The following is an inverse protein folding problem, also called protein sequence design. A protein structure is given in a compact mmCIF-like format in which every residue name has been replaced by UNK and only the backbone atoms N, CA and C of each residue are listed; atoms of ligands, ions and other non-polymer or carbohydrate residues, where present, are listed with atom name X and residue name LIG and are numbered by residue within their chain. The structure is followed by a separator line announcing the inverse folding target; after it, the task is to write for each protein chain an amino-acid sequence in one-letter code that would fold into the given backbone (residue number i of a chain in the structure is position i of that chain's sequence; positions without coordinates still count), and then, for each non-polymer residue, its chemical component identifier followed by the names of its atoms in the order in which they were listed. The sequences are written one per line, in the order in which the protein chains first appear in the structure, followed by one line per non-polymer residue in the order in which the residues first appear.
data_IF_776776207692
#
_entry.id   IF_776776207692
#
_cell.length_a   1.000
_cell.length_b   1.000
_cell.length_c   1.000
_cell.angle_alpha   90.00
_cell.angle_beta   90.00
_cell.angle_gamma   90.00
#
_symmetry.space_group_name_H-M   'P 1'
#
loop_
_entity.id
_entity.type
_entity.pdbx_description
1 polymer ?
#
# COMPACT_ATOMS: atom_id res chain seq x y z
N UNK A 1 9.76 -21.18 25.86
CA UNK A 1 10.21 -20.83 24.40
C UNK A 1 9.43 -19.59 23.84
N UNK A 2 10.11 -18.40 23.75
CA UNK A 2 8.96 -17.50 23.48
C UNK A 2 8.76 -17.29 21.68
N UNK A 3 7.47 -17.65 21.70
CA UNK A 3 7.02 -18.14 20.38
C UNK A 3 7.03 -16.56 19.43
N UNK A 4 7.55 -16.36 18.59
CA UNK A 4 8.03 -14.86 18.25
C UNK A 4 7.63 -15.23 17.00
N UNK A 5 6.59 -14.70 16.91
CA UNK A 5 5.69 -14.34 15.62
C UNK A 5 6.22 -14.08 14.66
N UNK A 6 6.44 -15.08 13.27
CA UNK A 6 6.62 -14.35 11.92
C UNK A 6 6.52 -12.82 11.82
N UNK A 7 7.34 -11.92 11.32
CA UNK A 7 7.14 -10.53 10.46
C UNK A 7 6.15 -10.87 10.41
N UNK A 8 5.82 -11.59 9.05
CA UNK A 8 3.95 -11.31 8.17
C UNK A 8 3.07 -11.31 9.05
N UNK A 9 3.44 -12.41 10.03
CA UNK A 9 1.91 -12.38 11.24
C UNK A 9 1.51 -10.66 11.71
N UNK A 10 2.51 -9.48 11.65
CA UNK A 10 2.22 -8.51 12.33
C UNK A 10 2.21 -7.79 11.28
N UNK A 11 2.50 -8.17 10.09
CA UNK A 11 1.88 -7.40 8.68
C UNK A 11 0.23 -6.45 8.58
N UNK A 12 0.64 -5.41 8.47
CA UNK A 12 -0.87 -4.71 7.65
C UNK A 12 -0.22 -3.56 6.74
N UNK A 13 -1.46 -3.89 5.59
CA UNK A 13 -1.14 -3.29 4.26
C UNK A 13 -2.53 -2.09 5.04
N UNK A 14 -1.54 -0.77 4.21
CA UNK A 14 -2.68 0.36 4.12
C UNK A 14 -2.61 0.82 2.90
N UNK A 15 -4.22 1.31 2.13
CA UNK A 15 -4.11 1.54 1.07
C UNK A 15 -4.63 3.08 1.03
N UNK A 16 -3.71 3.85 0.64
CA UNK A 16 -4.37 5.52 0.62
C UNK A 16 -5.12 5.25 -0.21
N UNK A 17 -6.35 5.95 -0.59
CA UNK A 17 -7.30 6.44 -1.74
C UNK A 17 -7.54 8.01 -1.21
N UNK A 18 -7.12 8.74 -1.72
CA UNK A 18 -7.48 9.77 -1.47
C UNK A 18 -7.54 10.54 -2.66
N UNK A 19 -6.23 10.46 -4.06
CA UNK A 19 -6.44 11.33 -4.94
C UNK A 19 -6.83 10.92 -5.93
N UNK A 20 -7.18 12.56 -6.93
CA UNK A 20 -8.58 12.76 -7.49
C UNK A 20 -8.01 12.36 -8.66
N UNK A 21 -6.93 12.12 -9.20
CA UNK A 21 -6.23 11.78 -10.56
C UNK A 21 -6.98 12.55 -11.25
N UNK A 22 -6.70 14.28 -11.18
CA UNK A 22 -7.43 15.43 -12.27
C UNK A 22 -6.63 14.90 -13.57
N UNK A 23 -5.03 14.11 -13.82
CA UNK A 23 -4.55 14.10 -15.05
C UNK A 23 -5.29 13.18 -15.97
N UNK A 24 -6.68 12.21 -15.57
CA UNK A 24 -7.25 11.72 -16.37
C UNK A 24 -8.90 12.12 -16.41
N UNK A 25 -8.56 13.38 -16.38
CA UNK A 25 -10.16 14.47 -16.42
C UNK A 25 -10.51 14.40 -18.01
N UNK A 26 -11.61 13.63 -18.62
CA UNK A 26 -12.84 13.46 -17.43
C UNK A 26 -13.25 12.80 -17.27
N UNK A 27 -12.57 11.56 -17.51
CA UNK A 27 -12.41 10.37 -17.10
C UNK A 27 -12.67 10.02 -15.39
N UNK A 28 -11.48 10.80 -14.58
CA UNK A 28 -12.15 11.13 -13.47
C UNK A 28 -12.03 12.58 -12.83
N UNK A 29 -12.91 12.38 -11.44
CA UNK A 29 -13.78 13.36 -11.25
C UNK A 29 -13.58 13.25 -9.41
N UNK A 30 -13.92 14.43 -8.71
CA UNK A 30 -13.81 14.81 -7.34
C UNK A 30 -14.48 13.65 -6.74
N UNK A 31 -15.83 13.01 -7.34
CA UNK A 31 -16.71 12.06 -7.27
C UNK A 31 -16.95 11.05 -7.67
N UNK A 32 -15.63 11.10 -8.44
CA UNK A 32 -15.02 9.44 -9.18
C UNK A 32 -13.93 9.63 -9.37
N UNK A 33 -12.80 9.66 -8.78
CA UNK A 33 -11.43 9.40 -8.56
C UNK A 33 -11.14 8.22 -9.31
N UNK A 34 -9.33 8.45 -10.00
CA UNK A 34 -9.01 7.61 -10.65
C UNK A 34 -8.93 6.26 -9.78
N UNK A 35 -8.75 5.70 -8.85
CA UNK A 35 -8.99 4.09 -8.01
C UNK A 35 -10.08 3.92 -8.10
N UNK A 36 -11.33 4.19 -8.51
CA UNK A 36 -12.87 4.04 -8.55
C UNK A 36 -13.37 3.03 -10.16
N UNK A 37 -12.20 3.52 -10.57
CA UNK A 37 -12.15 3.00 -12.61
C UNK A 37 -11.67 1.99 -13.19
N UNK A 38 -12.40 1.05 -13.23
CA UNK A 38 -11.53 -0.07 -14.15
C UNK A 38 -10.81 1.05 -15.49
N UNK A 39 -9.14 0.36 -15.65
CA UNK A 39 -8.83 1.38 -15.66
C UNK A 39 -7.14 0.49 -17.01
N UNK A 40 -7.97 -0.99 -16.53
CA UNK A 40 -7.05 -1.94 -17.43
C UNK A 40 -7.91 -2.86 -17.98
N UNK A 41 -9.06 -2.59 -17.83
CA UNK A 41 -10.34 -3.56 -19.19
C UNK A 41 -10.33 -4.88 -18.03
N UNK A 42 -9.18 -5.06 -17.09
CA UNK A 42 -10.23 -6.49 -15.89
C UNK A 42 -11.37 -6.63 -15.71
N UNK A 43 -12.56 -5.65 -15.62
CA UNK A 43 -13.53 -5.86 -15.29
C UNK A 43 -13.25 -5.05 -13.68
N UNK A 44 -12.87 -5.23 -13.12
CA UNK A 44 -12.29 -4.66 -11.80
C UNK A 44 -11.81 -3.04 -11.66
N UNK A 45 -12.31 -2.46 -10.39
CA UNK A 45 -11.23 -1.29 -11.29
C UNK A 45 -10.19 -1.31 -10.13
N UNK A 46 -9.33 -0.02 -9.80
CA UNK A 46 -8.02 -0.41 -9.68
C UNK A 46 -7.97 -0.46 -8.03
N UNK A 47 -8.74 0.29 -7.24
CA UNK A 47 -8.61 -0.49 -5.66
C UNK A 47 -9.37 -1.92 -5.72
N UNK A 48 -10.09 -1.72 -6.21
CA UNK A 48 -10.61 -3.93 -5.92
C UNK A 48 -8.98 -4.39 -6.61
N UNK A 49 -8.48 -4.18 -7.79
CA UNK A 49 -7.32 -4.94 -7.98
C UNK A 49 -5.75 -4.75 -6.52
N UNK A 50 -6.22 -3.40 -6.34
CA UNK A 50 -4.84 -3.21 -5.29
C UNK A 50 -5.02 -4.05 -3.70
N UNK A 51 -6.77 -4.28 -3.18
CA UNK A 51 -7.30 -5.00 -2.65
C UNK A 51 -7.06 -6.55 -2.62
N UNK A 52 -7.67 -6.99 -3.81
CA UNK A 52 -6.79 -8.51 -4.46
C UNK A 52 -5.81 -8.61 -4.09
N UNK A 53 -4.68 -8.16 -4.79
CA UNK A 53 -3.39 -8.07 -4.85
C UNK A 53 -2.94 -8.29 -3.27
N UNK A 54 -2.97 -7.60 -2.22
CA UNK A 54 -2.39 -7.19 -0.97
C UNK A 54 -3.45 -8.41 0.07
N UNK A 55 -4.77 -9.05 -0.14
CA UNK A 55 -4.98 -9.96 0.73
C UNK A 55 -4.38 -11.39 0.90
N UNK A 56 -3.80 -11.92 -0.70
CA UNK A 56 -2.88 -12.59 0.16
C UNK A 56 -1.53 -12.49 1.19
N UNK A 57 -1.14 -11.01 1.02
CA UNK A 57 -0.01 -11.02 2.17
C UNK A 57 -0.64 -10.98 3.18
N UNK A 58 -1.19 -10.26 3.73
CA UNK A 58 -2.11 -9.34 4.69
C UNK A 58 -3.40 -10.27 5.31
N UNK A 59 -4.26 -10.71 4.94
CA UNK A 59 -5.19 -11.21 4.74
C UNK A 59 -6.57 -9.72 5.12
N UNK A 60 -7.64 -10.09 4.90
CA UNK A 60 -8.70 -8.94 4.99
C UNK A 60 -9.03 -8.24 6.14
N UNK A 61 -8.76 -9.09 7.27
CA UNK A 61 -8.62 -8.10 8.29
C UNK A 61 -7.10 -7.33 8.97
N UNK A 62 -6.54 -7.24 8.01
CA UNK A 62 -5.13 -6.45 8.19
C UNK A 62 -5.20 -5.08 7.10
N UNK A 63 -6.04 -5.04 6.27
CA UNK A 63 -5.60 -4.37 5.25
C UNK A 63 -6.53 -2.97 5.81
N UNK A 64 -6.02 -1.83 5.76
CA UNK A 64 -6.98 -0.21 6.04
C UNK A 64 -7.04 0.47 4.54
N UNK A 65 -8.09 0.87 4.42
CA UNK A 65 -8.43 1.43 3.23
C UNK A 65 -8.20 3.02 3.87
N UNK A 66 -7.78 4.10 3.31
CA UNK A 66 -7.86 5.63 3.81
C UNK A 66 -8.67 6.31 2.80
N UNK A 67 -9.13 6.69 3.03
CA UNK A 67 -10.05 8.10 2.18
C UNK A 67 -10.91 9.32 2.37
N UNK A 68 -11.09 9.85 1.81
CA UNK A 68 -11.78 11.27 1.52
C UNK A 68 -13.38 10.92 2.67
N UNK A 69 -14.09 11.46 3.41
CA UNK A 69 -15.59 11.05 3.62
C UNK A 69 -16.31 11.40 2.39
N UNK A 70 -16.18 11.86 1.74
CA UNK A 70 -16.73 11.61 -0.04
C UNK A 70 -16.87 10.90 -0.23
N UNK A 71 -15.69 9.38 -0.40
CA UNK A 71 -15.89 8.44 -1.04
C UNK A 71 -15.80 7.43 0.12
N UNK A 72 -16.14 7.23 0.79
CA UNK A 72 -16.93 6.56 1.79
C UNK A 72 -17.96 5.02 1.49
N UNK A 73 -18.70 5.68 0.81
CA UNK A 73 -20.14 4.80 0.45
C UNK A 73 -19.28 4.19 -0.90
N UNK A 74 -18.72 4.91 -1.73
CA UNK A 74 -18.21 4.38 -3.03
C UNK A 74 -17.27 2.73 -2.78
N UNK A 75 -16.48 3.40 -1.90
CA UNK A 75 -15.24 2.33 -1.12
C UNK A 75 -16.14 1.20 -0.82
N UNK A 76 -17.31 0.96 -0.17
CA UNK A 76 -17.63 0.24 0.90
C UNK A 76 -18.50 -0.79 -0.52
N UNK A 77 -19.01 0.05 -1.07
CA UNK A 77 -19.74 -0.75 -2.31
C UNK A 77 -18.84 -1.68 -3.27
N UNK A 78 -17.06 -1.10 -3.53
CA UNK A 78 -16.65 -1.52 -3.84
C UNK A 78 -15.84 -3.00 -3.40
N UNK A 79 -15.48 -2.72 -1.97
CA UNK A 79 -14.98 -3.88 -1.58
C UNK A 79 -15.75 -4.33 -0.10
N UNK A 80 -16.82 -4.98 -0.65
CA UNK A 80 -17.91 -5.84 0.59
C UNK A 80 -17.42 -5.91 1.42
N UNK A 81 -16.20 -6.59 1.24
CA UNK A 81 -15.23 -7.63 2.62
C UNK A 81 -14.68 -6.49 3.32
N UNK A 82 -14.59 -4.77 3.43
CA UNK A 82 -14.09 -3.81 3.80
C UNK A 82 -14.86 -4.13 5.28
N UNK A 83 -13.98 -4.64 6.27
CA UNK A 83 -14.53 -3.60 7.88
C UNK A 83 -14.70 -2.59 8.00
N UNK A 84 -15.77 -1.70 8.63
CA UNK A 84 -16.07 -0.58 8.96
C UNK A 84 -14.76 0.19 9.97
N UNK A 85 -14.16 -1.25 10.78
CA UNK A 85 -13.23 -0.70 11.28
C UNK A 85 -11.59 -0.55 10.66
N UNK A 86 -11.60 -0.96 9.67
CA UNK A 86 -10.71 -0.97 8.48
C UNK A 86 -10.97 0.28 7.82
N UNK A 87 -11.98 1.13 7.67
CA UNK A 87 -11.74 2.30 7.26
C UNK A 87 -12.13 3.23 7.41
N UNK A 88 -10.50 3.73 7.55
CA UNK A 88 -9.66 5.43 7.70
C UNK A 88 -10.40 6.59 6.80
N UNK A 89 -11.18 7.53 7.72
CA UNK A 89 -11.93 8.74 7.14
C UNK A 89 -11.06 9.69 7.63
N UNK A 90 -10.53 10.82 6.46
CA UNK A 90 -10.04 11.94 6.45
C UNK A 90 -10.96 13.16 6.46
N UNK A 91 -10.85 13.62 7.72
CA UNK A 91 -11.71 15.17 7.52
C UNK A 91 -11.45 15.89 6.43
N UNK A 92 -10.04 16.19 5.74
CA UNK A 92 -9.79 16.88 4.75
C UNK A 92 -8.46 16.32 3.92
N UNK A 93 -8.27 16.82 2.74
CA UNK A 93 -6.64 16.45 2.22
C UNK A 93 -5.81 16.31 2.82
N UNK A 94 -4.78 15.62 3.27
CA UNK A 94 -3.75 16.38 3.24
C UNK A 94 -2.17 15.18 2.82
N UNK A 95 -2.52 15.02 1.74
CA UNK A 95 -0.92 14.51 1.04
C UNK A 95 -1.09 12.86 1.74
N UNK A 96 -0.30 11.97 1.02
CA UNK A 96 -0.05 10.25 1.34
C UNK A 96 0.76 10.22 2.83
N UNK A 97 1.47 11.62 3.25
CA UNK A 97 2.51 11.40 4.50
C UNK A 97 1.21 11.44 5.86
N UNK A 98 0.08 12.27 5.31
CA UNK A 98 -0.60 12.39 7.09
C UNK A 98 -1.69 11.09 6.57
N UNK A 99 -1.82 10.64 5.30
CA UNK A 99 -2.97 9.28 5.55
C UNK A 99 -2.42 8.35 6.29
N UNK A 100 -0.92 7.90 5.79
CA UNK A 100 -0.09 6.78 6.33
C UNK A 100 0.26 7.35 7.62
N UNK A 101 0.41 7.95 8.18
CA UNK A 101 0.63 8.45 9.96
C UNK A 101 -0.52 8.20 10.38
N UNK A 102 -1.87 9.08 9.85
CA UNK A 102 -2.83 8.43 10.56
C UNK A 102 -3.27 6.80 11.24
N UNK A 103 -2.93 6.32 9.44
CA UNK A 103 -3.37 5.00 9.31
C UNK A 103 -2.20 4.13 10.25
N UNK A 104 -0.89 4.66 10.88
CA UNK A 104 -0.11 3.79 11.38
C UNK A 104 0.02 4.11 13.02
N UNK A 105 -0.57 5.48 13.58
CA UNK A 105 -0.92 5.88 14.48
C UNK A 105 -2.40 4.89 15.26
N UNK A 106 -2.93 4.47 14.75
CA UNK A 106 -4.41 3.68 14.83
C UNK A 106 -3.57 2.12 15.06
N UNK A 107 -3.05 1.45 13.73
CA UNK A 107 -2.38 0.19 14.07
C UNK A 107 -1.53 0.33 15.22
N UNK A 108 -0.88 1.16 15.60
CA UNK A 108 0.46 0.97 16.55
C UNK A 108 -0.83 1.02 18.23
N UNK A 109 -1.82 1.44 18.16
CA UNK A 109 -2.70 0.86 18.81
C UNK A 109 -3.68 0.10 19.05
N UNK A 110 -3.49 -0.90 18.20
CA UNK A 110 -3.91 -2.28 17.92
C UNK A 110 -2.89 -3.66 17.91
N UNK A 111 -1.91 -2.55 17.37
CA UNK A 111 -0.37 -4.07 17.69
C UNK A 111 0.52 -3.18 17.41
N UNK A 112 1.09 -2.73 19.16
CA UNK A 112 2.42 -2.00 19.20
C UNK A 112 3.81 -2.89 18.60
N UNK A 113 3.81 -4.05 17.63
CA UNK A 113 4.53 -4.13 17.25
C UNK A 113 4.33 -4.64 15.76
N UNK A 114 3.55 -3.80 15.11
CA UNK A 114 3.27 -3.68 13.70
C UNK A 114 3.90 -3.22 13.05
N UNK A 115 3.98 -4.00 11.45
CA UNK A 115 4.68 -3.90 10.37
C UNK A 115 3.61 -3.27 9.49
N UNK A 116 4.36 -1.95 8.77
CA UNK A 116 3.25 -1.28 7.83
C UNK A 116 3.60 -1.39 6.66
N UNK A 117 3.00 -1.40 5.71
CA UNK A 117 2.98 -1.71 4.07
C UNK A 117 1.99 -0.78 3.63
N UNK A 118 2.49 0.35 2.69
CA UNK A 118 1.70 1.51 2.30
C UNK A 118 1.87 1.00 0.82
N UNK A 119 0.61 1.37 0.26
CA UNK A 119 0.21 0.67 -1.86
C UNK A 119 -0.55 1.40 -1.93
N UNK A 120 -0.15 2.70 -3.37
CA UNK A 120 -1.39 3.23 -3.74
C UNK A 120 -2.25 2.43 -4.27
N UNK A 121 -3.58 2.82 -4.26
CA UNK A 121 -4.71 2.33 -4.56
C UNK A 121 -4.57 2.59 -5.93
N UNK A 122 -3.76 3.55 -6.79
CA UNK A 122 -4.17 3.40 -8.42
C UNK A 122 -2.99 3.12 -8.95
N UNK A 123 -1.88 2.11 -8.45
CA UNK A 123 -1.19 1.40 -9.37
C UNK A 123 -1.60 0.26 -10.01
N UNK A 124 -1.09 0.43 -11.07
CA UNK A 124 -0.92 -1.03 -12.12
C UNK A 124 -0.14 -1.71 -12.10
N UNK A 125 -0.71 -3.27 -11.46
CA UNK A 125 0.62 -4.14 -11.25
C UNK A 125 0.31 -5.68 -12.13
N UNK A 126 1.14 -5.94 -12.83
CA UNK A 126 1.10 -6.97 -13.71
C UNK A 126 1.53 -8.10 -13.42
N UNK A 127 2.38 -8.48 -12.27
CA UNK A 127 2.99 -9.50 -11.68
C UNK A 127 2.97 -9.80 -10.25
N UNK A 128 1.90 -10.08 -9.97
CA UNK A 128 1.22 -10.32 -8.61
C UNK A 128 2.12 -11.15 -7.50
N UNK A 129 2.53 -11.91 -8.40
CA UNK A 129 3.44 -13.24 -7.62
C UNK A 129 4.74 -12.50 -7.42
N UNK A 130 5.69 -11.93 -8.74
CA UNK A 130 6.64 -11.09 -8.05
C UNK A 130 6.63 -9.97 -7.22
N UNK A 131 5.25 -9.32 -7.22
CA UNK A 131 4.82 -7.58 -6.05
C UNK A 131 5.12 -8.56 -4.54
N UNK A 132 4.17 -10.16 -4.78
CA UNK A 132 4.19 -10.42 -3.42
C UNK A 132 5.66 -10.89 -2.66
N UNK A 133 6.48 -11.44 -3.49
CA UNK A 133 7.75 -12.26 -3.45
C UNK A 133 8.67 -10.59 -2.88
N UNK A 134 8.43 -9.64 -3.22
CA UNK A 134 9.44 -8.38 -2.79
C UNK A 134 8.65 -7.69 -1.79
N UNK A 135 7.07 -7.94 -1.54
CA UNK A 135 6.86 -7.29 -0.37
C UNK A 135 7.43 -8.25 0.95
N UNK A 136 7.34 -9.58 0.60
CA UNK A 136 7.46 -10.10 1.47
C UNK A 136 9.24 -10.54 2.40
N UNK A 137 9.99 -9.69 1.03
CA UNK A 137 11.69 -9.76 1.79
C UNK A 137 11.35 -8.15 2.36
N UNK A 138 10.31 -7.35 1.94
CA UNK A 138 10.47 -5.73 2.56
C UNK A 138 10.00 -5.62 4.17
N UNK A 139 9.21 -6.79 4.11
CA UNK A 139 8.22 -6.66 5.78
C UNK A 139 10.00 -7.11 6.54
N UNK A 140 10.67 -8.63 6.39
CA UNK A 140 11.62 -9.30 6.83
C UNK A 140 12.41 -8.14 7.45
N UNK A 141 12.68 -6.97 6.11
CA UNK A 141 13.94 -5.96 6.46
C UNK A 141 13.37 -5.09 7.38
N UNK A 142 12.05 -4.78 7.03
CA UNK A 142 11.40 -3.78 8.48
C UNK A 142 11.14 -4.34 9.58
N UNK A 143 10.92 -5.88 9.70
CA UNK A 143 10.92 -6.43 11.21
C UNK A 143 12.43 -6.02 11.77
N UNK A 144 13.67 -5.33 11.16
CA UNK A 144 14.86 -5.31 11.93
C UNK A 144 14.81 -3.78 12.26
N UNK A 145 13.63 -3.28 11.83
CA UNK A 145 13.69 -1.44 12.09
C UNK A 145 14.04 -0.45 11.17
N UNK A 146 14.22 -1.08 10.22
CA UNK A 146 14.30 -0.43 8.75
C UNK A 146 13.25 0.43 8.12
N UNK A 147 13.09 1.48 7.69
CA UNK A 147 12.18 2.43 6.48
C UNK A 147 12.53 1.66 5.42
N UNK A 148 11.53 0.97 4.43
CA UNK A 148 11.81 0.21 3.20
C UNK A 148 11.22 0.79 2.06
N UNK A 149 11.75 1.25 1.09
CA UNK A 149 11.03 1.50 0.23
C UNK A 149 11.56 0.46 -1.05
N UNK A 150 10.24 0.04 -1.54
CA UNK A 150 9.96 -1.18 -2.76
C UNK A 150 10.49 -0.31 -4.02
N UNK A 151 11.81 -0.07 -4.89
CA UNK A 151 12.28 0.45 -6.35
C UNK A 151 11.21 -0.22 -7.36
N UNK A 152 11.58 0.50 -8.47
CA UNK A 152 11.05 0.10 -9.40
C UNK A 152 12.02 0.63 -10.71
N UNK A 153 12.42 -0.35 -11.09
CA UNK A 153 14.11 -0.62 -11.86
C UNK A 153 13.49 1.03 -13.07
N UNK A 154 13.83 1.87 -13.37
CA UNK A 154 13.62 3.15 -14.54
C UNK A 154 13.57 2.13 -15.84
N UNK A 155 12.53 2.67 -16.28
CA UNK A 155 12.92 2.07 -18.01
C UNK A 155 13.43 3.30 -18.72
N UNK A 156 12.95 4.55 -18.60
CA UNK A 156 13.61 5.72 -19.15
C UNK A 156 13.93 6.81 -18.72
N UNK A 157 14.75 7.55 -18.62
CA UNK A 157 14.57 9.00 -17.33
C UNK A 157 13.22 9.91 -17.61
N UNK A 158 13.03 10.34 -16.63
CA UNK A 158 12.27 11.08 -16.15
C UNK A 158 12.08 11.89 -15.07
N UNK A 159 11.42 13.18 -14.99
CA UNK A 159 11.65 14.35 -14.36
C UNK A 159 10.37 13.86 -13.39
N UNK A 160 9.66 13.21 -13.86
CA UNK A 160 8.44 12.96 -13.03
C UNK A 160 8.68 12.09 -11.34
N UNK A 161 9.60 11.44 -11.46
CA UNK A 161 10.21 10.45 -10.15
C UNK A 161 10.99 11.57 -9.70
N UNK A 162 11.12 10.41 -8.76
CA UNK A 162 12.79 10.81 -7.58
C UNK A 162 13.67 9.30 -8.10
N UNK A 163 14.64 9.43 -7.48
CA UNK A 163 15.62 8.08 -8.01
C UNK A 163 16.02 8.10 -6.86
N UNK A 164 16.63 6.45 -6.46
CA UNK A 164 16.96 5.89 -5.00
C UNK A 164 18.41 5.31 -5.90
N UNK A 165 19.50 5.98 -5.36
CA UNK A 165 20.61 5.15 -5.52
C UNK A 165 21.27 3.95 -4.37
N UNK A 166 21.30 2.66 -5.23
CA UNK A 166 21.53 1.54 -4.26
C UNK A 166 22.73 1.52 -3.77
N UNK A 167 22.68 1.09 -2.59
CA UNK A 167 24.01 0.48 -1.91
C UNK A 167 23.94 -0.86 -1.65
N UNK A 168 25.01 -1.16 -0.57
CA UNK A 168 24.92 -2.26 -0.70
C UNK A 168 24.26 -3.26 -0.07
N UNK A 169 24.45 -4.90 -0.50
CA UNK A 169 23.78 -5.78 -0.32
C UNK A 169 23.13 -5.66 1.69
N UNK A 170 22.38 -5.66 2.09
CA UNK A 170 22.18 -6.22 3.41
C UNK A 170 22.00 -7.73 3.75
N UNK A 171 22.59 -8.55 2.96
CA UNK A 171 23.50 -9.76 3.46
C UNK A 171 22.03 -10.67 4.10
N UNK A 172 20.67 -10.25 4.17
CA UNK A 172 20.13 -10.86 4.82
C UNK A 172 19.39 -11.88 4.62
N UNK A 173 19.28 -12.93 4.92
CA UNK A 173 19.13 -14.86 4.02
C UNK A 173 17.56 -14.76 3.49
N UNK A 174 16.65 -14.00 4.00
CA UNK A 174 15.34 -14.45 4.02
C UNK A 174 15.11 -12.90 3.15
N UNK A 175 15.87 -12.17 3.02
CA UNK A 175 15.84 -10.43 1.89
C UNK A 175 17.26 -10.48 1.38
N UNK A 176 17.17 -11.20 -0.07
CA UNK A 176 18.68 -11.54 -0.74
C UNK A 176 18.71 -9.98 -1.50
N UNK A 177 18.06 -9.55 -2.18
CA UNK A 177 17.41 -8.11 -2.86
C UNK A 177 17.46 -7.34 -2.09
N UNK A 178 17.61 -7.11 -0.92
CA UNK A 178 17.59 -6.00 0.06
C UNK A 178 18.94 -5.19 0.09
N UNK A 179 18.90 -3.63 -0.38
CA UNK A 179 20.23 -3.15 0.00
C UNK A 179 20.01 -1.41 0.93
N UNK A 180 20.82 -1.35 1.20
CA UNK A 180 20.99 0.02 1.63
C UNK A 180 21.18 1.04 0.75
N UNK A 181 20.29 2.29 1.20
CA UNK A 181 20.24 3.56 0.25
C UNK A 181 22.30 4.24 0.23
N UNK A 182 22.43 4.76 -0.97
CA UNK A 182 23.14 5.15 -0.94
C UNK A 182 23.58 7.12 -1.33
#
# INVERSE_FOLDING_TARGET
MTNQREPIDRFFSIIPAGGIGSRLWPLSRASAPKFLHDLTGSGQTLLQDTWDRLTPLAGRDRILVVTGKVHKSAVLEQIEDLSTDNLVLELSPKDSTAAIALAAAILMQREPDVIIGSFAADHVITEDDKFQAVVLEAVVVAATGKIVTIGIEPTEPSVGFGYIKQGEKLGLANAPHARDVA
#
